data_IF_350450713225
#
_entry.id   IF_350450713225
#
_cell.length_a   1.000
_cell.length_b   1.000
_cell.length_c   1.000
_cell.angle_alpha   90.00
_cell.angle_beta   90.00
_cell.angle_gamma   90.00
#
_symmetry.space_group_name_H-M   'P 1'
#
loop_
_entity.id
_entity.type
_entity.pdbx_description
1 polymer ?
#
# COMPACT_ATOMS: atom_id res chain seq x y z
N UNK A 1 -32.27 -18.24 1.46
CA UNK A 1 -31.32 -17.63 1.77
C UNK A 1 -30.31 -17.78 1.17
N UNK A 2 -29.90 -15.97 0.44
CA UNK A 2 -29.41 -15.45 0.16
C UNK A 2 -28.18 -15.55 0.67
N UNK A 3 -27.15 -16.64 0.18
CA UNK A 3 -25.89 -16.51 0.01
C UNK A 3 -25.43 -15.37 -0.49
N UNK A 4 -24.87 -14.41 0.56
CA UNK A 4 -24.40 -12.99 0.02
C UNK A 4 -23.52 -13.65 -0.23
N UNK A 5 -22.67 -12.89 -1.26
CA UNK A 5 -21.10 -13.51 -1.12
C UNK A 5 -20.70 -12.16 -1.10
N UNK A 6 -20.13 -11.98 0.18
CA UNK A 6 -19.46 -10.96 0.67
C UNK A 6 -18.36 -10.79 -0.10
N UNK A 7 -17.91 -9.48 -1.36
CA UNK A 7 -16.87 -8.96 -2.56
C UNK A 7 -15.45 -8.87 -1.37
N UNK A 8 -14.95 -9.66 -2.30
CA UNK A 8 -13.76 -9.84 -1.48
C UNK A 8 -13.27 -8.08 -1.72
N UNK A 9 -12.50 -7.92 -0.77
CA UNK A 9 -12.04 -6.52 -0.62
C UNK A 9 -10.74 -6.81 -0.90
N UNK A 10 -10.06 -5.76 -1.60
CA UNK A 10 -8.98 -5.01 -2.08
C UNK A 10 -8.31 -4.24 -2.12
N UNK A 11 -7.10 -4.54 -1.56
CA UNK A 11 -5.74 -3.78 -0.67
C UNK A 11 -4.51 -3.59 -1.57
N UNK A 12 -4.51 -2.11 -1.48
CA UNK A 12 -2.80 -1.70 -2.25
C UNK A 12 -2.07 -1.65 -0.95
N UNK A 13 -0.80 -2.11 -0.93
CA UNK A 13 -0.03 -1.72 -0.02
C UNK A 13 1.00 -0.82 -0.38
N UNK A 14 1.04 0.48 0.25
CA UNK A 14 2.29 1.21 -0.12
C UNK A 14 3.40 2.04 0.80
N UNK A 15 4.55 1.39 0.44
CA UNK A 15 5.61 1.25 1.29
C UNK A 15 7.03 1.76 -0.02
N UNK A 16 8.03 1.35 0.87
CA UNK A 16 9.33 1.68 0.31
C UNK A 16 9.69 0.17 -0.39
N UNK A 17 10.91 0.13 -1.14
CA UNK A 17 11.30 -0.94 -1.83
C UNK A 17 12.36 -1.83 -0.77
N UNK A 18 13.05 -0.37 0.49
CA UNK A 18 13.80 -1.28 1.90
C UNK A 18 12.65 -2.17 2.13
N UNK A 19 11.30 -1.77 2.42
CA UNK A 19 10.22 -2.91 3.26
C UNK A 19 10.01 -4.41 2.45
N UNK A 20 10.68 -4.80 1.23
CA UNK A 20 10.13 -6.20 0.32
C UNK A 20 9.66 -7.05 1.19
N UNK A 21 10.47 -7.67 2.21
CA UNK A 21 10.63 -8.74 3.09
C UNK A 21 9.78 -8.79 4.00
N UNK A 22 9.03 -7.19 4.81
CA UNK A 22 8.12 -7.50 5.56
C UNK A 22 6.85 -7.16 4.56
N UNK A 23 6.69 -6.75 3.59
CA UNK A 23 5.71 -6.18 2.34
C UNK A 23 4.92 -7.61 2.38
N UNK A 24 6.34 -8.75 1.78
CA UNK A 24 5.68 -10.42 1.65
C UNK A 24 4.95 -10.87 2.48
N UNK A 25 5.87 -10.60 3.99
CA UNK A 25 4.97 -11.41 5.06
C UNK A 25 3.70 -10.60 5.39
N UNK A 26 3.43 -9.28 5.66
CA UNK A 26 2.30 -8.61 5.35
C UNK A 26 1.12 -8.77 4.34
N UNK A 27 1.68 -8.81 3.08
CA UNK A 27 0.60 -9.88 1.54
C UNK A 27 0.24 -11.03 2.00
N UNK A 28 1.01 -11.57 2.23
CA UNK A 28 0.68 -13.24 2.59
C UNK A 28 -0.69 -13.34 3.81
N UNK A 29 -0.05 -12.79 4.80
CA UNK A 29 -1.68 -12.60 6.24
C UNK A 29 -2.30 -11.87 5.54
N UNK A 30 -2.75 -10.97 5.20
CA UNK A 30 -3.86 -10.70 4.39
C UNK A 30 -4.41 -11.74 3.53
N UNK A 31 -3.87 -12.07 2.53
CA UNK A 31 -4.56 -12.80 1.25
C UNK A 31 -4.65 -14.35 2.49
N UNK A 32 -4.30 -14.80 3.79
CA UNK A 32 -4.47 -15.61 4.41
C UNK A 32 -5.93 -15.22 5.42
N UNK A 33 -6.16 -14.04 5.58
CA UNK A 33 -7.16 -13.15 6.11
C UNK A 33 -8.16 -12.96 5.10
N UNK A 34 -8.22 -13.25 3.85
CA UNK A 34 -9.12 -13.40 2.78
C UNK A 34 -9.10 -12.01 1.93
N UNK A 35 -8.48 -11.20 2.04
CA UNK A 35 -7.99 -10.25 1.27
C UNK A 35 -7.47 -10.22 -0.24
N UNK A 36 -7.90 -9.61 -1.10
CA UNK A 36 -7.05 -9.69 -2.73
C UNK A 36 -6.58 -8.37 -2.36
N UNK A 37 -5.23 -8.91 -2.83
CA UNK A 37 -3.23 -7.82 -2.25
C UNK A 37 -2.75 -7.38 -3.10
N UNK A 38 -3.03 -6.02 -3.78
CA UNK A 38 -1.50 -5.90 -4.72
C UNK A 38 -0.70 -5.73 -3.66
N UNK A 39 0.76 -5.67 -3.99
CA UNK A 39 2.05 -5.67 -3.53
C UNK A 39 3.03 -5.28 -4.71
N UNK A 40 3.71 -4.11 -4.44
CA UNK A 40 4.61 -3.95 -5.66
C UNK A 40 5.90 -4.88 -5.32
N UNK A 41 6.45 -4.92 -4.36
CA UNK A 41 7.42 -5.66 -4.16
C UNK A 41 7.19 -7.33 -4.76
N UNK A 42 5.94 -7.85 -4.62
CA UNK A 42 5.69 -9.21 -5.71
C UNK A 42 5.73 -8.93 -7.01
N UNK A 43 7.07 -9.70 -7.84
CA UNK A 43 7.26 -9.49 -9.19
C UNK A 43 6.66 -10.47 -10.02
N UNK A 44 5.73 -11.27 -9.19
CA UNK A 44 5.35 -12.10 -10.13
C UNK A 44 4.42 -11.28 -11.41
N UNK A 45 5.00 -11.21 -12.75
CA UNK A 45 4.57 -10.69 -13.99
C UNK A 45 4.69 -9.04 -13.83
N UNK A 46 5.05 -8.56 -13.07
CA UNK A 46 4.82 -7.11 -12.62
C UNK A 46 6.06 -6.39 -13.14
N UNK A 47 6.25 -5.47 -13.77
CA UNK A 47 7.52 -4.44 -14.28
C UNK A 47 7.64 -3.77 -13.35
N UNK A 48 8.87 -3.90 -12.12
CA UNK A 48 9.48 -3.03 -11.42
C UNK A 48 10.68 -2.17 -11.32
N UNK A 49 10.78 -1.51 -10.95
CA UNK A 49 11.87 -0.24 -11.39
C UNK A 49 12.09 -0.14 -10.09
N UNK A 50 12.97 0.12 -9.31
CA UNK A 50 13.83 0.02 -7.98
C UNK A 50 14.25 1.42 -8.83
N UNK A 51 14.10 2.88 -8.12
CA UNK A 51 14.49 3.83 -9.02
C UNK A 51 16.37 4.01 -8.61
N UNK A 52 16.86 3.52 -7.54
CA UNK A 52 18.28 3.48 -7.65
C UNK A 52 18.74 2.52 -8.91
N UNK A 53 17.92 1.96 -9.63
CA UNK A 53 18.59 1.24 -10.91
C UNK A 53 18.75 2.25 -12.05
N UNK A 54 18.30 3.74 -11.84
CA UNK A 54 18.19 4.32 -13.17
C UNK A 54 20.05 4.91 -12.97
N UNK A 55 20.44 4.30 -13.95
CA UNK A 55 21.89 5.22 -14.50
C UNK A 55 21.79 6.30 -14.69
N UNK A 56 22.69 7.31 -13.74
CA UNK A 56 22.62 8.98 -14.22
C UNK A 56 21.12 9.54 -13.72
N UNK A 57 20.79 8.86 -12.42
CA UNK A 57 19.89 9.56 -11.43
C UNK A 57 20.17 10.85 -10.86
N UNK A 58 21.74 11.29 -10.66
CA UNK A 58 22.07 12.29 -10.45
C UNK A 58 22.19 13.41 -11.58
N UNK A 59 21.77 12.96 -12.45
CA UNK A 59 22.43 14.02 -13.65
C UNK A 59 20.29 14.10 -14.28
N UNK A 60 19.57 13.42 -14.13
CA UNK A 60 18.21 13.69 -14.34
C UNK A 60 16.99 14.59 -13.46
N UNK A 61 16.38 15.63 -13.70
CA UNK A 61 15.68 16.46 -12.90
C UNK A 61 14.31 15.85 -12.86
N UNK A 62 13.63 16.07 -11.79
CA UNK A 62 12.61 15.54 -11.55
C UNK A 62 11.41 15.59 -12.96
N UNK A 63 11.40 16.41 -13.79
CA UNK A 63 10.87 16.97 -14.74
C UNK A 63 10.92 15.35 -16.03
N UNK A 64 12.17 15.67 -16.25
CA UNK A 64 13.13 14.97 -17.63
C UNK A 64 12.33 13.01 -16.99
N UNK A 65 12.85 13.17 -15.29
CA UNK A 65 12.48 11.54 -15.22
C UNK A 65 11.26 11.45 -15.35
N UNK A 66 9.68 11.91 -14.93
CA UNK A 66 8.61 11.27 -15.51
C UNK A 66 8.61 11.28 -16.97
N UNK A 67 9.31 11.96 -17.72
CA UNK A 67 9.08 11.30 -19.52
C UNK A 67 9.91 9.98 -19.73
N UNK A 68 10.57 9.57 -18.20
CA UNK A 68 11.15 8.36 -18.92
C UNK A 68 9.77 6.96 -19.38
N UNK A 69 9.77 6.34 -20.67
CA UNK A 69 9.13 5.35 -20.59
C UNK A 69 8.63 4.54 -19.62
N UNK A 70 9.88 3.67 -18.69
CA UNK A 70 9.42 3.07 -17.58
C UNK A 70 9.21 3.81 -16.31
N UNK A 71 9.25 5.02 -16.09
CA UNK A 71 8.70 5.43 -14.94
C UNK A 71 7.28 5.72 -15.26
N UNK A 72 6.51 6.49 -16.98
CA UNK A 72 5.69 6.32 -17.02
C UNK A 72 4.84 5.19 -16.44
N UNK A 73 5.57 3.88 -16.81
CA UNK A 73 4.62 2.57 -16.87
C UNK A 73 4.43 2.02 -15.67
N UNK A 74 5.72 2.41 -14.62
CA UNK A 74 5.20 2.23 -13.15
C UNK A 74 4.06 3.37 -12.57
N UNK A 75 4.02 4.52 -13.04
CA UNK A 75 3.35 5.19 -12.58
C UNK A 75 1.82 4.75 -13.10
N UNK A 76 1.78 4.57 -14.52
CA UNK A 76 0.12 3.73 -14.71
C UNK A 76 0.03 3.15 -14.12
N UNK A 77 0.58 1.76 -13.95
CA UNK A 77 -0.11 0.74 -12.98
C UNK A 77 -0.18 0.77 -11.64
N UNK A 78 0.66 1.16 -10.93
CA UNK A 78 0.85 1.58 -9.36
C UNK A 78 -0.94 2.64 -9.44
N UNK A 79 -0.93 3.47 -10.56
CA UNK A 79 -2.64 4.53 -10.42
C UNK A 79 -3.63 3.33 -10.53
N UNK A 80 -3.00 2.74 -11.79
CA UNK A 80 -4.50 1.53 -11.27
C UNK A 80 -4.52 0.62 -10.79
N UNK A 81 -3.83 0.40 -10.20
CA UNK A 81 -3.38 -0.77 -8.99
C UNK A 81 -4.37 -0.02 -6.97
N UNK A 82 -4.17 1.76 -6.96
CA UNK A 82 -4.81 2.41 -6.43
C UNK A 82 -6.09 2.34 -6.87
N UNK A 83 -6.90 2.66 -7.86
CA UNK A 83 -8.05 2.45 -8.27
C UNK A 83 -9.05 1.40 -8.14
N UNK A 84 -8.23 0.32 -8.48
CA UNK A 84 -8.92 -1.09 -8.75
C UNK A 84 -9.15 -1.53 -6.87
N UNK A 85 -8.00 -0.96 -6.06
CA UNK A 85 -8.26 -0.99 -4.59
C UNK A 85 -9.30 0.02 -3.79
N UNK A 86 -10.15 -1.19 -2.72
CA UNK A 86 -10.85 -0.40 -1.87
C UNK A 86 -10.29 0.15 -0.71
N UNK A 87 -9.34 -0.21 -0.15
CA UNK A 87 -8.42 0.07 0.79
C UNK A 87 -6.97 0.19 0.02
N UNK A 88 -6.36 1.25 0.74
CA UNK A 88 -4.95 1.18 0.92
C UNK A 88 -4.27 1.35 1.83
N UNK A 89 -3.26 0.39 2.20
CA UNK A 89 -2.31 0.81 3.59
C UNK A 89 -1.11 1.02 3.26
N UNK A 90 -0.76 2.03 4.05
CA UNK A 90 0.85 2.77 3.89
C UNK A 90 1.32 2.40 5.19
N UNK A 91 2.17 1.35 4.94
CA UNK A 91 3.53 0.91 5.76
C UNK A 91 4.27 1.61 6.32
N UNK A 92 4.63 1.83 7.58
CA UNK A 92 5.81 2.63 7.81
C UNK A 92 7.39 1.57 8.18
N UNK A 93 8.43 2.36 7.72
CA UNK A 93 8.61 3.38 7.52
C UNK A 93 8.23 3.18 6.28
N UNK A 94 7.94 4.50 5.31
CA UNK A 94 7.70 4.67 3.59
C UNK A 94 8.12 5.69 3.00
N UNK A 95 9.09 5.75 1.31
CA UNK A 95 8.82 6.56 1.36
C UNK A 95 8.15 8.01 0.81
N UNK A 96 8.53 8.99 0.27
CA UNK A 96 7.54 10.04 -0.23
C UNK A 96 6.39 9.57 -1.16
N UNK A 97 6.60 9.02 -1.83
CA UNK A 97 5.67 8.29 -2.83
C UNK A 97 4.42 7.80 -2.18
N UNK A 98 4.73 6.93 -1.19
CA UNK A 98 3.74 6.21 -0.40
C UNK A 98 2.63 7.40 0.13
N UNK A 99 2.91 8.58 0.90
CA UNK A 99 1.92 9.60 1.14
C UNK A 99 1.68 10.19 -0.31
N UNK A 100 2.02 10.28 -1.18
CA UNK A 100 1.63 11.36 -2.57
C UNK A 100 0.16 9.99 -3.23
N UNK A 101 0.57 8.64 -2.69
CA UNK A 101 -0.16 7.65 -3.19
C UNK A 101 -1.48 7.38 -1.83
N UNK A 102 -1.41 7.62 -0.86
CA UNK A 102 -2.27 7.94 0.53
C UNK A 102 -3.29 9.36 -0.17
N UNK A 103 -2.51 10.39 -0.07
CA UNK A 103 -3.55 11.28 -0.05
C UNK A 103 -4.22 10.98 -1.27
N UNK A 104 -3.61 10.43 -2.58
CA UNK A 104 -4.77 10.54 -4.19
C UNK A 104 -5.57 9.13 -3.56
N UNK A 105 -5.70 8.40 -2.79
CA UNK A 105 -6.47 7.33 -3.09
C UNK A 105 -7.60 7.79 -1.80
N UNK A 106 -7.49 9.14 -0.96
CA UNK A 106 -8.23 9.97 -0.29
C UNK A 106 -9.18 10.74 -1.05
N UNK A 107 -8.21 11.53 -2.44
CA UNK A 107 -9.32 12.20 -3.24
C UNK A 107 -10.28 11.13 -4.11
N UNK A 108 -10.26 9.87 -4.08
CA UNK A 108 -10.78 9.06 -4.68
C UNK A 108 -11.84 8.41 -3.80
N UNK A 109 -12.18 8.60 -2.30
CA UNK A 109 -13.26 8.04 -1.24
C UNK A 109 -13.02 6.60 -1.02
N UNK A 110 -10.94 6.43 -1.46
CA UNK A 110 -11.15 5.45 -0.94
C UNK A 110 -10.79 5.14 0.65
N UNK A 111 -10.21 3.88 1.76
CA UNK A 111 -10.37 3.56 2.64
C UNK A 111 -8.91 3.65 2.78
N UNK A 112 -8.07 4.98 3.53
CA UNK A 112 -6.92 4.94 3.83
C UNK A 112 -6.02 4.41 5.22
N UNK A 113 -5.68 3.56 5.92
CA UNK A 113 -4.73 3.35 7.09
C UNK A 113 -3.41 3.34 6.69
N UNK A 114 -2.93 3.95 7.75
CA UNK A 114 -1.23 4.00 8.41
C UNK A 114 -1.06 3.21 9.07
N UNK A 115 0.07 2.40 8.81
CA UNK A 115 0.55 0.80 9.99
C UNK A 115 2.04 1.71 10.22
N UNK A 116 2.36 1.53 11.74
CA UNK A 116 3.30 1.40 12.03
C UNK A 116 4.49 0.50 11.98
N UNK A 117 5.96 0.91 12.54
CA UNK A 117 5.94 1.94 13.99
C UNK A 117 6.12 3.18 13.91
N UNK A 118 5.26 4.25 14.72
CA UNK A 118 5.26 5.66 14.88
C UNK A 118 6.32 5.50 16.02
N UNK A 119 7.19 6.33 15.65
CA UNK A 119 8.14 6.88 16.72
C UNK A 119 8.10 8.07 17.38
N UNK A 120 8.20 7.82 18.90
CA UNK A 120 7.56 9.08 20.10
C UNK A 120 8.21 10.28 19.44
N UNK A 121 7.74 11.21 19.09
CA UNK A 121 8.45 12.81 18.65
C UNK A 121 8.57 12.58 17.40
N UNK A 122 8.27 11.85 15.97
CA UNK A 122 8.36 12.22 14.92
C UNK A 122 6.71 11.97 15.05
N UNK A 123 6.08 12.65 14.11
CA UNK A 123 4.67 13.70 13.63
C UNK A 123 4.47 14.41 12.48
N UNK A 124 3.21 13.79 11.69
CA UNK A 124 3.25 14.41 10.49
C UNK A 124 1.30 14.88 10.95
N UNK A 125 1.05 15.89 10.71
CA UNK A 125 -0.54 16.66 10.84
C UNK A 125 -1.08 16.13 9.62
N UNK A 126 -0.91 15.83 8.49
CA UNK A 126 -1.52 15.12 7.80
C UNK A 126 -1.77 13.64 7.94
N UNK A 127 -1.23 13.21 8.98
CA UNK A 127 -2.19 11.66 9.18
C UNK A 127 -3.21 12.02 9.58
N UNK A 128 -4.13 13.26 9.84
CA UNK A 128 -5.40 13.09 10.09
C UNK A 128 -5.87 13.54 8.56
N UNK A 129 -5.85 13.17 7.58
CA UNK A 129 -6.56 13.52 6.09
C UNK A 129 -6.57 11.29 6.18
N UNK A 130 -6.17 10.51 7.08
CA UNK A 130 -6.17 8.73 6.77
C UNK A 130 -7.72 8.92 7.82
N UNK A 131 -8.20 7.89 7.35
CA UNK A 131 -9.59 7.10 8.09
C UNK A 131 -9.11 6.40 9.58
N UNK A 132 -7.77 5.42 9.80
CA UNK A 132 -7.30 5.21 11.03
C UNK A 132 -5.80 4.81 11.08
N UNK A 133 -5.10 5.04 12.00
CA UNK A 133 -3.58 4.83 12.41
C UNK A 133 -3.44 3.24 13.16
N UNK A 134 -2.66 2.38 13.16
CA UNK A 134 -2.42 1.70 13.48
C UNK A 134 -1.17 1.00 13.95
N UNK A 135 -0.84 0.39 14.47
CA UNK A 135 0.21 0.61 15.69
C UNK A 135 1.06 -1.08 14.86
N UNK A 136 0.02 -2.00 14.16
CA UNK A 136 0.59 -3.45 13.84
C UNK A 136 -0.06 -3.78 12.42
N UNK A 137 -0.01 -3.95 12.04
CA UNK A 137 -1.00 -4.90 11.20
C UNK A 137 -1.94 -6.31 11.61
N UNK A 138 -1.91 -6.54 12.89
CA UNK A 138 -2.53 -7.31 13.59
C UNK A 138 -3.32 -6.82 14.03
N UNK A 139 -3.97 -5.07 14.55
CA UNK A 139 -4.49 -5.02 15.01
C UNK A 139 -5.65 -3.90 14.04
N UNK A 140 -4.85 -3.54 12.45
CA UNK A 140 -5.82 -3.40 11.63
C UNK A 140 -6.28 -4.76 11.42
N UNK A 141 -6.15 -5.95 11.18
CA UNK A 141 -6.87 -7.28 10.85
C UNK A 141 -7.88 -7.35 11.64
N UNK A 142 -7.56 -7.27 12.88
CA UNK A 142 -8.54 -7.70 14.12
C UNK A 142 -9.77 -6.91 14.22
N UNK A 143 -9.86 -5.04 13.57
CA UNK A 143 -10.71 -4.12 14.21
C UNK A 143 -11.01 -4.40 12.44
N UNK A 144 -11.15 -5.39 11.60
CA UNK A 144 -11.71 -5.27 10.40
C UNK A 144 -12.22 -6.95 9.38
N UNK A 145 -11.51 -7.85 10.70
CA UNK A 145 -11.96 -9.09 10.33
C UNK A 145 -13.48 -9.66 10.82
N UNK A 146 -14.17 -8.90 12.13
CA UNK A 146 -15.29 -9.48 12.02
C UNK A 146 -16.25 -9.57 10.80
N UNK A 147 -16.51 -11.10 10.95
CA UNK A 147 -16.96 -12.07 9.81
C UNK A 147 -16.14 -12.15 8.29
N UNK A 148 -15.42 -12.27 8.35
CA UNK A 148 -13.96 -12.97 7.95
C UNK A 148 -13.18 -14.46 8.38
N UNK A 149 -14.09 -15.59 7.31
CA UNK A 149 -13.38 -17.04 7.53
C UNK A 149 -12.59 -17.36 8.97
N UNK A 150 -11.48 -16.53 9.73
CA UNK A 150 -10.70 -16.96 10.82
C UNK A 150 -10.15 -15.63 11.41
N UNK A 151 -11.50 -15.31 12.33
CA UNK A 151 -11.28 -14.36 13.33
C UNK A 151 -10.90 -14.94 14.86
N UNK A 152 -10.23 -16.41 14.58
CA UNK A 152 -9.85 -17.34 15.89
C UNK A 152 -8.17 -17.18 15.87
N UNK A 153 -7.48 -17.11 14.70
CA UNK A 153 -6.04 -17.16 14.49
C UNK A 153 -5.62 -15.82 15.18
N UNK A 154 -6.05 -14.78 15.75
CA UNK A 154 -5.34 -13.67 16.07
C UNK A 154 -5.50 -12.70 17.49
#
# INVERSE_FOLDING_TARGET
MIDTITEIEKIYLASSWKNKSKLLIIQGLLIHCGYDVDCFCNTNGRLTHNPENILESDKINAKDFLELPDVQNIYIYNKKMIEWADTVLMILPCGNSSHLEAGYAKGLDKKVYIIGPFIKGEFDAMYGFVDKLYDSIFDFIKDNNEGRKYSEII
#
